data_IF_760561386755
#
_entry.id   IF_760561386755
#
_cell.length_a   1.000
_cell.length_b   1.000
_cell.length_c   1.000
_cell.angle_alpha   90.00
_cell.angle_beta   90.00
_cell.angle_gamma   90.00
#
_symmetry.space_group_name_H-M   'P 1'
#
loop_
_entity.id
_entity.type
_entity.pdbx_description
1 polymer ?
#
# COMPACT_ATOMS: atom_id res chain seq x y z
N UNK A 1 -15.91 -22.20 -37.80
CA UNK A 1 -15.95 -22.47 -36.89
C UNK A 1 -14.78 -22.30 -35.96
N UNK A 2 -13.38 -22.94 -36.40
CA UNK A 2 -12.41 -23.04 -35.40
C UNK A 2 -11.46 -21.65 -35.60
N UNK A 3 -11.68 -20.90 -36.61
CA UNK A 3 -11.01 -19.40 -37.05
C UNK A 3 -11.69 -18.49 -35.69
N UNK A 4 -13.06 -18.54 -35.85
CA UNK A 4 -13.95 -17.64 -34.59
C UNK A 4 -13.67 -17.94 -33.36
N UNK A 5 -13.66 -19.03 -32.87
CA UNK A 5 -13.60 -19.78 -31.75
C UNK A 5 -11.81 -19.13 -31.08
N UNK A 6 -10.96 -19.55 -32.07
CA UNK A 6 -9.67 -18.54 -31.71
C UNK A 6 -9.43 -17.07 -31.70
N UNK A 7 -9.75 -16.68 -32.27
CA UNK A 7 -10.06 -15.17 -32.29
C UNK A 7 -10.80 -14.74 -30.82
N UNK A 8 -11.82 -15.53 -30.72
CA UNK A 8 -12.13 -14.74 -29.19
C UNK A 8 -11.13 -15.13 -28.20
N UNK A 9 -10.55 -16.30 -28.35
CA UNK A 9 -9.90 -16.52 -26.97
C UNK A 9 -8.73 -15.42 -27.29
N UNK A 10 -8.21 -15.78 -28.61
CA UNK A 10 -6.71 -14.02 -28.41
C UNK A 10 -7.49 -12.89 -27.88
N UNK A 11 -8.50 -12.72 -27.94
CA UNK A 11 -9.25 -11.28 -27.43
C UNK A 11 -9.51 -11.27 -26.24
N UNK A 12 -10.22 -12.80 -25.27
CA UNK A 12 -10.44 -12.66 -24.06
C UNK A 12 -8.69 -12.59 -23.26
N UNK A 13 -7.47 -13.24 -23.89
CA UNK A 13 -6.57 -13.03 -22.82
C UNK A 13 -5.84 -12.01 -22.79
N UNK A 14 -5.77 -11.28 -24.19
CA UNK A 14 -5.41 -9.47 -24.65
C UNK A 14 -6.14 -8.95 -23.32
N UNK A 15 -6.87 -9.28 -23.48
CA UNK A 15 -8.12 -7.90 -22.48
C UNK A 15 -8.11 -8.67 -20.94
N UNK A 16 -7.37 -9.93 -20.42
CA UNK A 16 -7.88 -10.16 -19.42
C UNK A 16 -6.26 -9.57 -18.62
N UNK A 17 -5.14 -9.88 -19.74
CA UNK A 17 -3.88 -9.06 -19.48
C UNK A 17 -3.73 -7.84 -18.91
N UNK A 18 -4.59 -7.06 -20.23
CA UNK A 18 -5.12 -5.63 -19.79
C UNK A 18 -5.18 -4.66 -18.47
N UNK A 19 -6.13 -6.02 -17.86
CA UNK A 19 -7.45 -5.64 -16.98
C UNK A 19 -6.22 -6.13 -15.52
N UNK A 20 -5.66 -7.27 -15.59
CA UNK A 20 -4.83 -7.41 -14.49
C UNK A 20 -3.43 -6.70 -14.45
N UNK A 21 -2.77 -5.77 -15.50
CA UNK A 21 -2.31 -4.91 -15.57
C UNK A 21 -2.33 -3.94 -15.19
N UNK A 22 -3.73 -3.59 -15.30
CA UNK A 22 -4.02 -2.09 -14.56
C UNK A 22 -4.44 -1.94 -13.15
N UNK A 23 -4.58 -3.23 -12.81
CA UNK A 23 -5.20 -3.47 -11.03
C UNK A 23 -3.77 -2.59 -10.79
N UNK A 24 -2.71 -2.89 -11.00
CA UNK A 24 -1.25 -2.44 -10.31
C UNK A 24 -1.60 -0.78 -10.12
N UNK A 25 -2.36 -0.65 -10.83
CA UNK A 25 -2.48 1.81 -10.75
C UNK A 25 -3.33 1.67 -9.78
N UNK A 26 -4.55 0.86 -9.56
CA UNK A 26 -5.36 0.63 -8.50
C UNK A 26 -4.95 0.36 -6.85
N UNK A 27 -3.93 -0.26 -6.82
CA UNK A 27 -3.14 -0.87 -5.37
C UNK A 27 -2.19 -0.21 -4.70
N UNK A 28 -1.43 0.88 -5.41
CA UNK A 28 -0.60 1.56 -5.15
C UNK A 28 -1.77 2.77 -3.68
N UNK A 29 -2.69 3.36 -4.58
CA UNK A 29 -3.69 4.72 -3.70
C UNK A 29 -4.25 4.05 -2.90
N UNK A 30 -4.83 2.46 -2.99
CA UNK A 30 -5.77 2.12 -1.70
C UNK A 30 -4.81 1.39 -0.91
N UNK A 31 -3.77 0.95 -0.58
CA UNK A 31 -3.11 0.77 0.21
C UNK A 31 -2.33 2.04 1.24
N UNK A 32 -2.39 3.41 0.41
CA UNK A 32 -1.81 4.89 0.66
C UNK A 32 -3.42 4.92 1.56
N UNK A 33 -4.21 5.12 1.35
CA UNK A 33 -5.55 5.57 1.97
C UNK A 33 -5.59 4.27 3.63
N UNK A 34 -5.54 3.09 3.00
CA UNK A 34 -5.49 2.20 4.56
C UNK A 34 -4.57 2.33 5.23
N UNK A 35 -2.87 2.60 5.28
CA UNK A 35 -2.05 3.42 5.92
C UNK A 35 -2.03 4.68 6.23
N UNK A 36 -2.78 5.64 5.57
CA UNK A 36 -3.67 6.69 6.14
C UNK A 36 -4.23 6.76 7.34
N UNK A 37 -5.52 6.11 7.37
CA UNK A 37 -6.23 5.36 8.11
C UNK A 37 -5.66 4.91 9.69
N UNK A 38 -4.69 3.98 9.16
CA UNK A 38 -4.47 3.17 10.26
C UNK A 38 -3.29 4.01 11.13
N UNK A 39 -2.45 5.18 10.53
CA UNK A 39 -1.44 6.12 11.28
C UNK A 39 -2.39 6.53 11.66
N UNK A 40 -3.33 6.99 10.91
CA UNK A 40 -4.08 8.50 12.21
C UNK A 40 -5.15 7.57 13.54
N UNK A 41 -5.52 6.48 13.68
CA UNK A 41 -5.86 5.19 14.46
C UNK A 41 -4.62 5.15 15.41
N UNK A 42 -3.30 4.88 15.22
CA UNK A 42 -2.23 4.83 16.14
C UNK A 42 -2.21 6.25 16.30
N UNK A 43 -1.94 7.41 15.88
CA UNK A 43 -1.77 8.73 16.53
C UNK A 43 -2.52 8.89 17.43
N UNK A 44 -4.00 8.11 17.39
CA UNK A 44 -4.83 8.75 18.73
C UNK A 44 -4.66 7.43 19.97
N UNK A 45 -3.93 6.25 19.93
CA UNK A 45 -3.57 5.17 20.54
C UNK A 45 -2.42 5.95 21.25
N UNK A 46 -1.35 6.34 20.95
CA UNK A 46 -0.22 7.26 21.31
C UNK A 46 -0.59 8.44 22.02
N UNK A 47 -1.31 9.23 21.38
CA UNK A 47 -1.82 10.55 22.05
C UNK A 47 -2.96 10.33 23.66
N UNK A 48 -3.87 9.64 23.06
CA UNK A 48 -5.12 9.70 24.36
C UNK A 48 -4.90 8.09 24.86
N UNK A 49 -4.16 7.11 24.01
CA UNK A 49 -5.21 5.61 24.63
C UNK A 49 -3.99 5.43 25.75
N UNK A 50 -4.49 4.72 26.53
CA UNK A 50 -3.62 3.98 28.02
C UNK A 50 -2.84 2.30 27.12
N UNK A 51 -3.34 1.74 26.08
CA UNK A 51 -2.94 0.98 25.59
C UNK A 51 -1.41 0.36 25.11
N UNK A 52 -0.63 -0.14 25.34
CA UNK A 52 0.57 -0.39 25.03
C UNK A 52 0.74 -0.38 22.91
N UNK A 53 1.84 0.29 22.95
CA UNK A 53 2.04 0.19 21.68
C UNK A 53 2.18 -1.11 20.56
N UNK A 54 2.43 -2.41 21.15
CA UNK A 54 1.87 -3.90 20.41
C UNK A 54 0.64 -3.83 20.78
N UNK A 55 -0.06 -3.58 21.63
CA UNK A 55 -2.09 -3.77 21.39
C UNK A 55 -2.48 -3.34 20.49
N UNK A 56 -1.80 -1.68 20.15
CA UNK A 56 -2.51 -0.59 19.32
C UNK A 56 -1.84 -1.45 17.95
N UNK A 57 -0.72 -2.05 17.91
CA UNK A 57 -0.42 -2.47 16.39
C UNK A 57 -1.11 -3.98 16.35
N UNK A 58 -1.57 -4.92 17.38
CA UNK A 58 -2.21 -5.70 17.12
C UNK A 58 -3.81 -5.79 16.89
N UNK A 59 -3.78 -4.71 17.18
CA UNK A 59 -5.79 -3.52 16.54
C UNK A 59 -5.42 -3.72 15.41
N UNK A 60 -4.64 -3.24 14.75
CA UNK A 60 -4.43 -2.73 13.28
C UNK A 60 -4.38 -3.57 12.45
N UNK A 61 -3.56 -5.62 13.05
CA UNK A 61 -3.38 -6.37 12.19
C UNK A 61 -4.60 -6.91 11.68
N UNK A 62 -5.82 -6.92 12.62
CA UNK A 62 -6.84 -7.33 12.57
C UNK A 62 -7.79 -6.69 11.48
N UNK A 63 -7.69 -5.62 11.41
CA UNK A 63 -8.60 -4.31 10.65
C UNK A 63 -7.80 -4.29 9.19
N UNK A 64 -6.20 -4.20 9.21
CA UNK A 64 -5.94 -4.07 8.07
C UNK A 64 -6.12 -5.04 7.16
N UNK A 65 -6.25 -5.01 5.75
CA UNK A 65 -6.00 -6.07 4.64
C UNK A 65 -3.93 -6.11 4.12
N UNK A 66 -3.98 -7.59 4.26
CA UNK A 66 -2.92 -7.81 3.66
C UNK A 66 -2.77 -6.80 2.19
N UNK A 67 -1.16 -6.49 1.68
CA UNK A 67 -0.08 -7.06 2.54
C UNK A 67 0.13 -6.20 3.69
N UNK A 68 -0.65 -5.22 3.93
CA UNK A 68 -0.57 -3.68 5.22
C UNK A 68 -0.50 -4.56 6.70
N UNK A 69 -1.31 -5.70 6.80
CA UNK A 69 -1.39 -6.15 8.02
C UNK A 69 -0.05 -6.58 8.58
N UNK A 70 0.40 -7.30 7.44
CA UNK A 70 2.38 -8.45 7.85
C UNK A 70 3.34 -7.09 8.50
N UNK A 71 2.81 -5.90 7.73
CA UNK A 71 3.89 -4.62 8.71
C UNK A 71 3.28 -4.80 10.26
N UNK A 72 2.31 -4.31 10.73
CA UNK A 72 1.85 -4.02 11.93
C UNK A 72 2.01 -5.58 12.48
N UNK A 73 2.12 -6.87 11.66
CA UNK A 73 1.74 -8.02 12.75
C UNK A 73 3.29 -7.94 12.84
N UNK A 74 4.30 -8.03 12.14
CA UNK A 74 5.60 -8.23 12.53
C UNK A 74 6.21 -7.30 13.41
N UNK A 75 5.52 -5.40 13.54
CA UNK A 75 6.01 -5.10 14.66
C UNK A 75 5.13 -4.77 15.78
N UNK A 76 4.49 -5.80 15.83
CA UNK A 76 3.60 -5.91 16.98
C UNK A 76 4.52 -7.14 17.71
N UNK A 77 4.58 -7.88 17.05
CA UNK A 77 5.68 -8.98 17.52
C UNK A 77 6.84 -8.87 18.64
N UNK A 78 7.67 -7.86 17.30
CA UNK A 78 8.60 -7.16 17.71
C UNK A 78 9.00 -6.41 19.21
N UNK A 79 7.84 -5.63 19.38
CA UNK A 79 7.09 -4.85 20.34
C UNK A 79 7.07 -5.92 21.36
N UNK A 80 6.65 -7.25 21.53
CA UNK A 80 6.46 -7.88 22.59
C UNK A 80 7.71 -8.52 22.93
N UNK A 81 8.63 -9.19 21.96
CA UNK A 81 9.62 -9.80 22.13
C UNK A 81 10.80 -8.86 23.06
N UNK A 82 10.36 -7.33 22.97
CA UNK A 82 11.37 -6.44 23.67
C UNK A 82 12.76 -6.15 23.66
N UNK A 83 13.28 -6.55 22.65
CA UNK A 83 14.49 -6.80 22.46
C UNK A 83 15.17 -5.50 21.51
N UNK A 84 14.46 -4.88 20.84
CA UNK A 84 14.64 -3.95 19.90
C UNK A 84 14.31 -2.81 20.36
N UNK A 85 14.93 -1.47 20.15
CA UNK A 85 13.80 -0.01 20.36
C UNK A 85 12.84 0.03 19.47
N UNK A 86 11.39 0.79 19.24
CA UNK A 86 10.59 1.20 19.04
C UNK A 86 10.66 0.94 17.31
N UNK A 87 11.91 1.91 17.15
CA UNK A 87 11.98 2.87 16.17
C UNK A 87 12.19 1.15 15.31
N UNK A 88 14.07 0.72 15.19
CA UNK A 88 14.19 -0.33 14.91
C UNK A 88 13.20 -1.40 14.73
N UNK A 89 12.30 -1.89 15.59
CA UNK A 89 11.21 -2.70 15.11
C UNK A 89 9.88 -2.31 14.16
N UNK A 90 10.18 -1.00 14.15
CA UNK A 90 9.37 -0.50 13.19
C UNK A 90 9.99 -0.96 11.23
N UNK A 91 11.19 -0.24 11.46
CA UNK A 91 12.01 0.19 10.33
C UNK A 91 12.41 -1.81 9.36
N UNK A 92 12.43 -2.27 10.68
CA UNK A 92 12.79 -3.91 10.38
C UNK A 92 11.20 -4.77 9.78
N UNK A 93 10.13 -4.15 10.00
CA UNK A 93 8.60 -4.31 9.53
C UNK A 93 8.59 -4.12 8.54
N UNK A 94 9.23 -3.11 8.42
CA UNK A 94 8.75 -2.22 7.10
C UNK A 94 9.66 -2.89 5.96
N UNK A 95 11.19 -3.24 6.23
CA UNK A 95 12.13 -3.79 5.18
C UNK A 95 11.50 -5.30 5.14
N UNK A 96 11.11 -6.00 6.26
CA UNK A 96 10.50 -7.13 5.70
C UNK A 96 9.56 -7.65 5.07
N UNK A 97 8.57 -6.16 4.75
CA UNK A 97 7.45 -6.53 4.00
C UNK A 97 7.27 -5.32 2.84
N UNK A 98 8.40 -4.68 2.65
CA UNK A 98 8.41 -3.79 1.90
C UNK A 98 8.29 -4.32 0.26
N UNK A 99 8.53 -5.61 -0.13
CA UNK A 99 8.68 -5.92 -0.77
C UNK A 99 6.86 -6.30 -1.33
N UNK A 100 5.91 -6.38 -0.56
CA UNK A 100 4.88 -6.95 -1.44
C UNK A 100 3.62 -6.06 -1.39
N UNK A 101 4.08 -4.80 -0.81
CA UNK A 101 3.09 -3.52 -1.05
C UNK A 101 3.40 -3.13 -2.30
N UNK A 102 2.72 -2.17 -2.72
CA UNK A 102 2.31 -1.63 -3.72
C UNK A 102 3.31 -0.27 -3.88
N UNK A 103 3.78 0.14 -2.49
CA UNK A 103 4.37 1.95 -2.23
C UNK A 103 5.45 1.49 -3.43
N UNK A 104 6.17 2.96 -3.08
CA UNK A 104 7.46 3.21 -3.56
C UNK A 104 8.48 3.56 -2.75
N UNK A 105 9.61 4.11 -3.31
CA UNK A 105 10.80 4.35 -2.67
C UNK A 105 10.39 6.07 -1.62
N UNK A 106 9.57 6.46 -2.14
CA UNK A 106 9.06 7.69 -1.72
C UNK A 106 7.91 7.23 -0.24
N UNK A 107 7.39 6.34 -0.38
CA UNK A 107 6.80 6.15 1.01
C UNK A 107 7.56 5.61 1.65
N UNK A 108 8.91 4.92 1.43
CA UNK A 108 9.35 3.85 2.48
C UNK A 108 9.93 4.83 3.23
N UNK A 109 10.56 6.50 2.65
CA UNK A 109 11.56 7.24 3.23
C UNK A 109 10.00 8.14 4.11
N UNK A 110 9.33 8.12 3.76
CA UNK A 110 8.22 8.56 4.67
C UNK A 110 7.52 7.81 5.92
N UNK A 111 7.77 6.53 5.64
CA UNK A 111 7.48 5.88 7.00
C UNK A 111 8.62 5.22 7.99
N UNK A 112 9.91 5.72 7.15
CA UNK A 112 11.17 6.19 7.98
C UNK A 112 11.18 6.80 8.85
N UNK A 113 11.31 7.83 8.47
CA UNK A 113 10.78 9.25 9.30
C UNK A 113 9.62 8.88 10.21
N UNK A 114 8.46 8.43 9.97
CA UNK A 114 7.53 8.25 11.06
C UNK A 114 8.11 7.17 12.08
N UNK A 115 8.98 6.29 11.57
CA UNK A 115 9.81 5.65 13.01
C UNK A 115 10.72 6.28 13.65
N UNK A 116 11.11 7.29 13.30
CA UNK A 116 12.31 7.88 14.17
C UNK A 116 11.26 8.81 15.39
N UNK A 117 9.93 9.35 15.26
CA UNK A 117 9.07 9.76 15.68
C UNK A 117 8.56 9.03 16.87
N UNK A 118 8.37 7.66 16.77
CA UNK A 118 8.09 6.63 17.54
C UNK A 118 9.23 6.38 19.07
N UNK A 119 8.39 6.72 20.18
CA UNK A 119 9.48 6.80 21.44
C UNK A 119 9.84 7.96 21.15
N UNK A 120 9.44 8.74 21.17
CA UNK A 120 10.19 10.35 21.65
C UNK A 120 9.03 10.99 22.88
N UNK A 121 9.64 11.68 24.21
CA UNK A 121 9.28 11.75 25.43
C UNK A 121 8.37 13.21 25.10
N UNK A 122 8.80 14.29 23.70
CA UNK A 122 7.85 15.36 23.76
C UNK A 122 6.55 14.89 23.29
N UNK A 123 5.21 14.61 23.91
CA UNK A 123 4.13 14.18 22.63
C UNK A 123 3.40 15.80 21.58
N UNK A 124 3.95 16.86 22.06
CA UNK A 124 3.23 17.29 21.28
C UNK A 124 3.82 17.72 19.56
N UNK A 125 5.31 17.45 20.34
CA UNK A 125 6.32 17.36 18.91
C UNK A 125 6.16 15.91 18.06
N UNK A 126 5.15 14.82 18.90
CA UNK A 126 5.65 13.72 18.41
C UNK A 126 3.97 13.82 17.37
N UNK A 127 3.09 14.61 18.07
CA UNK A 127 1.92 14.39 17.43
C UNK A 127 1.60 15.52 16.20
N UNK A 128 2.72 16.26 16.28
CA UNK A 128 3.00 16.92 14.83
C UNK A 128 4.11 16.72 13.39
N UNK A 129 4.60 15.78 14.12
CA UNK A 129 5.76 14.91 13.37
C UNK A 129 4.82 13.94 12.68
N UNK A 130 3.64 13.05 13.57
CA UNK A 130 2.87 11.97 13.37
C UNK A 130 1.95 12.86 11.93
N UNK A 131 1.32 14.02 12.71
CA UNK A 131 0.42 14.38 10.99
C UNK A 131 1.36 14.98 9.97
N UNK A 132 2.37 15.09 10.26
CA UNK A 132 3.10 15.94 8.77
C UNK A 132 3.65 14.46 7.86
N UNK A 133 3.81 13.31 8.60
CA UNK A 133 4.00 11.86 8.34
C UNK A 133 1.92 11.49 7.23
N UNK A 134 1.26 11.73 7.89
CA UNK A 134 0.14 11.46 7.27
C UNK A 134 -0.06 12.65 6.06
N UNK A 135 -0.01 14.06 6.40
CA UNK A 135 0.18 14.88 5.03
C UNK A 135 1.23 14.49 4.07
N UNK A 136 2.30 13.91 3.93
CA UNK A 136 2.85 13.26 3.09
C UNK A 136 2.64 12.61 2.41
N UNK A 137 2.28 11.28 3.32
CA UNK A 137 1.09 10.11 2.58
C UNK A 137 0.27 10.53 1.64
N UNK A 138 -0.94 11.71 2.06
CA UNK A 138 -2.52 12.19 1.81
C UNK A 138 -1.58 12.66 -0.08
N UNK A 139 -0.42 13.75 0.23
CA UNK A 139 0.16 13.92 -1.34
C UNK A 139 0.31 13.09 -2.25
N UNK A 140 0.74 11.56 -1.48
CA UNK A 140 1.58 10.93 -2.86
C UNK A 140 -0.12 9.98 -2.85
N UNK A 141 -1.30 9.76 -1.77
CA UNK A 141 -2.42 8.95 -2.81
C UNK A 141 -3.03 9.86 -3.61
N UNK A 142 -2.72 11.60 -3.70
CA UNK A 142 -3.64 12.03 -4.50
C UNK A 142 -2.66 11.86 -5.69
N UNK A 143 -1.37 12.37 -5.85
CA UNK A 143 -0.64 11.67 -7.26
C UNK A 143 -0.90 10.18 -6.91
N UNK A 144 -0.83 9.01 -6.98
CA UNK A 144 -1.23 7.68 -7.04
C UNK A 144 -2.56 7.47 -7.99
N UNK A 145 -3.44 8.29 -6.99
CA UNK A 145 -4.89 8.12 -7.59
C UNK A 145 -4.94 9.19 -8.98
N UNK A 146 -4.46 10.40 -9.42
CA UNK A 146 -4.28 10.68 -10.84
C UNK A 146 -3.63 9.90 -11.53
N UNK A 147 -2.74 9.34 -11.25
CA UNK A 147 -2.02 8.68 -12.28
C UNK A 147 -3.17 7.03 -12.60
N UNK A 148 -3.27 6.37 -11.75
CA UNK A 148 -4.63 5.72 -11.18
C UNK A 148 -5.83 5.86 -12.94
N UNK A 149 -5.96 7.10 -12.20
CA UNK A 149 -7.26 7.90 -13.19
C UNK A 149 -6.39 7.93 -14.79
N UNK A 150 -5.80 8.51 -15.34
CA UNK A 150 -5.18 8.67 -16.13
C UNK A 150 -4.52 7.25 -16.93
N UNK A 151 -3.99 6.59 -16.41
CA UNK A 151 -3.41 5.09 -17.10
C UNK A 151 -4.42 3.79 -16.74
N UNK A 152 -5.10 3.43 -15.84
CA UNK A 152 -6.00 2.05 -15.74
C UNK A 152 -6.49 2.27 -16.80
N UNK A 153 -7.65 3.14 -17.21
CA UNK A 153 -8.56 3.26 -18.47
C UNK A 153 -7.89 2.91 -19.84
N UNK A 154 -6.37 3.34 -19.94
CA UNK A 154 -5.79 3.54 -21.08
C UNK A 154 -5.33 2.30 -21.41
N UNK A 155 -5.07 1.56 -20.05
CA UNK A 155 -4.17 -0.01 -19.99
C UNK A 155 -5.12 -1.23 -20.62
N UNK A 156 -6.37 -0.86 -20.26
CA UNK A 156 -7.35 -1.73 -20.42
C UNK A 156 -7.91 -1.49 -21.65
N UNK A 157 -8.04 -0.36 -22.54
CA UNK A 157 -8.08 -0.08 -23.97
C UNK A 157 -7.02 -0.89 -24.76
N UNK A 158 -6.34 -0.71 -24.10
CA UNK A 158 -4.66 -0.84 -24.86
C UNK A 158 -4.78 -2.63 -25.18
N UNK A 159 -4.94 -3.66 -23.97
CA UNK A 159 -5.42 -5.23 -23.89
C UNK A 159 -6.11 -5.48 -24.96
N UNK A 160 -7.18 -4.51 -24.98
CA UNK A 160 -8.77 -5.07 -25.84
C UNK A 160 -8.19 -4.93 -27.09
N UNK A 161 -7.33 -3.87 -27.46
CA UNK A 161 -7.30 -3.05 -28.97
C UNK A 161 -5.82 -4.30 -29.47
N UNK A 162 -5.06 -4.41 -28.31
CA UNK A 162 -4.20 -5.75 -28.91
C UNK A 162 -4.37 -7.17 -29.24
N UNK A 163 -5.37 -7.73 -28.65
CA UNK A 163 -6.15 -8.58 -28.77
C UNK A 163 -6.89 -8.11 -30.41
N UNK A 164 -7.61 -7.61 -30.55
CA UNK A 164 -7.96 -6.99 -31.77
C UNK A 164 -7.09 -6.86 -32.91
N UNK A 165 -5.97 -6.25 -33.16
CA UNK A 165 -4.50 -6.14 -33.87
C UNK A 165 -4.03 -7.39 -34.01
N UNK A 166 -3.96 -8.56 -32.91
CA UNK A 166 -3.63 -9.94 -33.72
C UNK A 166 -4.65 -10.73 -34.45
N UNK A 167 -6.12 -10.45 -33.92
CA UNK A 167 -7.02 -11.10 -35.03
C UNK A 167 -6.91 -11.02 -35.82
N UNK A 168 -6.90 -9.11 -36.75
CA UNK A 168 -6.74 -9.01 -37.68
C UNK A 168 -5.62 -9.63 -38.82
N UNK A 169 -4.38 -9.41 -37.90
CA UNK A 169 -3.00 -10.07 -38.25
C UNK A 169 -3.16 -11.34 -38.77
N UNK A 170 -4.07 -12.20 -38.15
CA UNK A 170 -3.93 -13.35 -37.93
C UNK A 170 -5.22 -14.36 -39.27
N UNK A 171 -6.29 -13.24 -39.46
CA UNK A 171 -6.99 -13.84 -40.70
C UNK A 171 -6.77 -13.53 -41.53
#
# INVERSE_FOLDING_TARGET
>A
MVKIFGAVLIVAVSTFFGFSYAKRYSERPRQLRLLKAALQSLEAEIMYGHTPLSEAAERLVKQMPKPLNWIFQSFSKRLEDGEQTVREAWIDSLKENWTLTAFKQTEYEILQQFGETLGQHDRESQQKHIRLCITHLEREEGEAKALQLQYEKMIKSLGVLAGLLIVILLL
#
